data_IF_724529304241
#
_entry.id   IF_724529304241
#
_cell.length_a   1.000
_cell.length_b   1.000
_cell.length_c   1.000
_cell.angle_alpha   90.00
_cell.angle_beta   90.00
_cell.angle_gamma   90.00
#
_symmetry.space_group_name_H-M   'P 1'
#
loop_
_entity.id
_entity.type
_entity.pdbx_description
1 polymer ?
#
# COMPACT_ATOMS: atom_id res chain seq x y z
N UNK A 1 7.78 -8.84 9.66
CA UNK A 1 7.85 -10.31 10.25
C UNK A 1 6.96 -9.60 11.49
N UNK A 2 6.07 -10.19 12.37
CA UNK A 2 5.52 -9.81 13.89
C UNK A 2 6.80 -9.90 14.88
N UNK A 3 6.68 -8.91 15.73
CA UNK A 3 7.91 -8.82 16.86
C UNK A 3 7.85 -10.15 17.25
N UNK A 4 7.25 -10.72 17.85
CA UNK A 4 7.60 -12.05 17.87
C UNK A 4 7.96 -12.94 17.77
N UNK A 5 8.18 -13.24 16.24
CA UNK A 5 8.90 -13.88 15.67
C UNK A 5 10.19 -13.36 15.23
N UNK A 6 10.69 -11.78 15.42
CA UNK A 6 12.20 -11.75 15.43
C UNK A 6 12.84 -11.90 16.32
N UNK A 7 14.20 -12.45 16.31
CA UNK A 7 15.15 -12.98 17.43
C UNK A 7 15.62 -11.46 17.80
N UNK A 8 16.00 -10.40 17.27
CA UNK A 8 16.45 -9.25 17.21
C UNK A 8 15.74 -8.10 16.37
N UNK A 9 14.42 -7.82 17.13
CA UNK A 9 13.47 -6.98 16.87
C UNK A 9 14.03 -5.13 16.58
N UNK A 10 14.28 -4.90 15.06
CA UNK A 10 14.35 -3.55 14.97
C UNK A 10 13.22 -2.96 14.84
N UNK A 11 13.21 -1.59 15.32
CA UNK A 11 12.20 -0.65 15.00
C UNK A 11 12.70 0.41 13.53
N UNK A 12 11.64 -0.05 12.27
CA UNK A 12 11.55 0.61 11.41
C UNK A 12 10.51 1.54 11.00
N UNK A 13 10.94 2.95 10.39
CA UNK A 13 9.57 3.86 10.26
C UNK A 13 10.17 4.26 8.87
N UNK A 14 9.07 4.77 8.21
CA UNK A 14 9.14 5.28 6.73
C UNK A 14 8.14 6.30 6.39
N UNK A 15 8.31 7.80 5.42
CA UNK A 15 7.80 8.39 5.91
C UNK A 15 8.25 8.89 4.21
N UNK A 16 6.99 9.30 3.48
CA UNK A 16 7.32 9.59 2.07
C UNK A 16 6.19 10.93 1.99
N UNK A 17 6.54 11.93 1.46
CA UNK A 17 5.93 12.82 0.90
C UNK A 17 4.44 12.31 0.29
N UNK A 18 3.29 13.79 0.16
CA UNK A 18 2.20 13.06 -0.67
C UNK A 18 2.40 13.59 -2.07
N UNK A 19 1.84 12.63 -2.55
CA UNK A 19 1.78 13.02 -4.35
C UNK A 19 1.49 14.19 -4.96
N UNK A 20 2.40 15.19 -5.62
CA UNK A 20 2.03 16.37 -5.90
C UNK A 20 0.22 16.42 -6.52
N UNK A 21 -0.06 17.62 -5.81
CA UNK A 21 -1.68 17.80 -6.06
C UNK A 21 -1.47 19.17 -6.90
N UNK A 22 -2.50 20.12 -7.88
CA UNK A 22 -2.72 21.34 -8.01
C UNK A 22 -3.99 21.69 -6.40
N UNK A 23 -3.53 22.88 -6.15
CA UNK A 23 -4.46 23.05 -4.60
C UNK A 23 -5.79 23.20 -5.52
N UNK A 24 -6.16 23.26 -6.92
CA UNK A 24 -7.55 23.33 -7.17
C UNK A 24 -8.21 21.90 -7.06
N UNK A 25 -7.23 21.03 -7.35
CA UNK A 25 -7.63 19.49 -7.23
C UNK A 25 -7.79 18.91 -6.28
N UNK A 26 -7.52 19.79 -4.76
CA UNK A 26 -7.61 19.38 -3.42
C UNK A 26 -9.25 19.00 -3.16
N UNK A 27 -10.65 18.06 -3.78
CA UNK A 27 -11.60 18.19 -3.30
C UNK A 27 -11.86 17.99 -2.03
N UNK A 28 -11.74 16.95 -1.55
CA UNK A 28 -12.03 16.66 -0.20
C UNK A 28 -10.64 15.82 1.01
N UNK A 29 -10.66 15.42 1.49
CA UNK A 29 -9.78 14.70 2.71
C UNK A 29 -10.26 13.75 3.35
N UNK A 30 -11.47 13.65 3.35
CA UNK A 30 -12.57 12.34 4.02
C UNK A 30 -12.34 11.29 3.49
N UNK A 31 -12.21 10.25 4.06
CA UNK A 31 -11.59 8.84 3.14
C UNK A 31 -9.90 8.72 2.74
N UNK A 32 -9.49 9.64 2.96
CA UNK A 32 -7.95 9.62 1.97
C UNK A 32 -6.99 8.58 3.51
N UNK A 33 -7.38 8.53 4.59
CA UNK A 33 -6.78 7.78 5.45
C UNK A 33 -7.13 6.58 5.49
N UNK A 34 -8.63 6.39 5.42
CA UNK A 34 -9.06 4.58 5.11
C UNK A 34 -8.82 4.49 3.69
N UNK A 35 -8.56 5.03 2.98
CA UNK A 35 -8.02 4.61 1.20
C UNK A 35 -6.25 4.16 1.49
N UNK A 36 -5.55 5.19 2.09
CA UNK A 36 -3.86 4.31 2.57
C UNK A 36 -4.80 3.18 3.39
N UNK A 37 -5.28 3.21 4.61
CA UNK A 37 -5.31 1.68 5.31
C UNK A 37 -5.77 0.98 4.50
N UNK A 38 -6.62 0.85 3.18
CA UNK A 38 -7.04 -0.35 2.64
C UNK A 38 -5.89 -0.90 1.60
N UNK A 39 -4.83 0.22 1.03
CA UNK A 39 -3.53 -0.18 0.75
C UNK A 39 -2.79 -0.86 1.13
N UNK A 40 -2.90 -0.45 2.68
CA UNK A 40 -1.42 -1.75 3.83
C UNK A 40 -2.25 -2.51 3.58
N UNK A 41 -3.51 -2.84 4.01
CA UNK A 41 -4.72 -4.11 4.49
C UNK A 41 -4.34 -4.95 2.77
N UNK A 42 -4.26 -4.47 1.84
CA UNK A 42 -4.34 -5.15 0.55
C UNK A 42 -3.13 -5.95 0.71
N UNK A 43 -1.54 -5.27 1.23
CA UNK A 43 -0.59 -5.89 1.31
C UNK A 43 -0.30 -7.18 2.20
N UNK A 44 -0.92 -6.62 3.51
CA UNK A 44 -1.04 -7.67 4.39
C UNK A 44 -1.73 -8.80 4.05
N UNK A 45 -2.71 -9.18 3.27
CA UNK A 45 -3.60 -9.62 2.82
C UNK A 45 -2.81 -10.71 1.65
N UNK A 46 -2.13 -10.00 0.68
CA UNK A 46 -1.50 -10.42 -0.61
C UNK A 46 -0.35 -11.47 0.57
N UNK A 47 0.47 -10.89 1.61
CA UNK A 47 1.10 -11.78 1.68
C UNK A 47 1.10 -13.09 2.41
N UNK A 48 -0.18 -13.18 3.06
CA UNK A 48 -0.74 -13.89 3.64
C UNK A 48 -1.06 -14.90 2.78
N UNK A 49 -2.01 -14.49 1.63
CA UNK A 49 -2.03 -15.91 0.24
C UNK A 49 -0.48 -16.32 -0.27
N UNK A 50 0.17 -15.43 -0.69
CA UNK A 50 1.14 -15.94 -1.19
C UNK A 50 1.93 -16.96 -0.29
N UNK A 51 2.55 -16.48 1.05
CA UNK A 51 2.94 -17.00 2.08
C UNK A 51 2.91 -18.80 2.18
N UNK A 52 1.47 -18.66 1.62
CA UNK A 52 1.25 -20.41 1.75
C UNK A 52 1.71 -21.03 0.18
N UNK A 53 2.44 -20.12 -0.55
CA UNK A 53 3.32 -21.27 -1.88
C UNK A 53 4.84 -21.96 -1.07
N UNK A 54 4.45 -23.02 -1.20
CA UNK A 54 5.50 -24.18 -0.80
C UNK A 54 6.76 -24.12 -1.61
N UNK A 55 6.92 -22.81 -2.61
CA UNK A 55 8.25 -23.03 -2.95
C UNK A 55 9.22 -21.59 -2.20
N UNK A 56 8.21 -20.52 -1.89
CA UNK A 56 8.99 -19.33 -1.32
C UNK A 56 9.83 -19.88 0.23
N UNK A 57 11.28 -19.15 0.35
CA UNK A 57 11.87 -19.28 1.13
C UNK A 57 11.09 -19.24 2.46
N UNK A 58 11.88 -19.75 3.73
CA UNK A 58 11.20 -19.70 5.47
C UNK A 58 11.15 -18.41 5.43
N UNK A 59 12.23 -17.78 5.16
CA UNK A 59 12.20 -16.02 6.08
C UNK A 59 11.32 -15.55 5.20
N UNK A 60 11.06 -15.31 3.77
CA UNK A 60 9.50 -14.64 3.40
C UNK A 60 8.25 -15.05 3.49
N UNK A 61 8.22 -16.48 3.60
CA UNK A 61 6.73 -16.85 4.62
C UNK A 61 6.82 -16.24 5.63
N UNK A 62 7.48 -15.45 6.37
CA UNK A 62 7.32 -15.36 7.78
C UNK A 62 7.56 -13.55 7.84
N UNK A 63 7.73 -12.70 6.42
CA UNK A 63 6.88 -11.62 6.55
C UNK A 63 5.71 -11.17 6.55
N UNK A 64 5.08 -10.02 7.35
CA UNK A 64 4.17 -9.73 7.20
C UNK A 64 3.61 -8.67 6.37
N UNK A 65 4.60 -8.16 5.30
CA UNK A 65 4.27 -7.83 3.96
C UNK A 65 4.94 -8.50 3.25
N UNK A 66 4.59 -8.47 1.73
CA UNK A 66 5.41 -8.92 0.78
C UNK A 66 6.41 -7.76 0.06
N UNK A 67 6.03 -6.71 0.66
CA UNK A 67 7.16 -5.22 0.16
C UNK A 67 7.10 -4.68 1.21
N UNK A 68 8.37 -3.72 1.05
CA UNK A 68 8.89 -3.11 2.23
C UNK A 68 8.23 -1.76 2.08
N UNK A 69 8.64 -1.49 3.45
CA UNK A 69 7.86 0.16 4.27
C UNK A 69 7.58 1.20 3.48
N UNK A 70 9.12 1.07 2.60
CA UNK A 70 8.84 2.31 1.33
C UNK A 70 7.87 2.48 0.50
N UNK A 71 7.63 0.79 -0.26
CA UNK A 71 6.98 0.59 -1.40
C UNK A 71 5.53 0.57 -0.76
N UNK A 72 4.98 -0.02 0.17
CA UNK A 72 3.60 0.49 0.52
C UNK A 72 3.24 1.62 1.08
N UNK A 73 4.37 2.78 1.62
CA UNK A 73 4.02 4.21 1.77
C UNK A 73 3.43 4.60 0.22
N UNK A 74 4.01 4.64 -0.44
CA UNK A 74 4.01 4.53 -1.91
C UNK A 74 3.11 4.36 -2.43
N UNK A 75 2.55 3.37 -2.55
CA UNK A 75 1.34 2.54 -2.60
C UNK A 75 0.22 3.16 -2.00
N UNK A 76 0.15 3.66 -0.50
CA UNK A 76 -1.13 4.26 0.41
C UNK A 76 -1.18 5.67 0.32
N UNK A 77 -0.13 6.32 -0.21
CA UNK A 77 -0.08 7.73 -0.71
C UNK A 77 -0.66 7.82 -1.68
N UNK A 78 -0.16 6.93 -2.65
CA UNK A 78 -1.15 7.00 -4.37
C UNK A 78 -2.57 7.23 -3.88
N UNK A 79 -3.34 5.60 -2.89
CA UNK A 79 -4.46 5.63 -3.10
C UNK A 79 -5.28 6.69 -2.47
N UNK A 80 -4.73 7.03 -1.71
CA UNK A 80 -4.87 8.16 -0.94
C UNK A 80 -5.29 9.45 -1.86
N UNK A 81 -3.82 9.47 -2.55
CA UNK A 81 -4.31 10.52 -3.49
C UNK A 81 -5.18 10.90 -4.59
N UNK A 82 -5.98 9.46 -4.62
CA UNK A 82 -7.41 9.29 -5.53
C UNK A 82 -8.51 9.86 -5.10
N UNK A 83 -8.72 9.76 -3.33
CA UNK A 83 -9.93 10.13 -2.69
C UNK A 83 -9.73 11.80 -2.65
N UNK A 84 -8.44 12.02 -2.28
CA UNK A 84 -8.45 13.44 -2.54
C UNK A 84 -9.10 14.02 -3.38
N UNK A 85 -8.73 13.42 -4.64
CA UNK A 85 -9.20 14.53 -5.76
C UNK A 85 -10.73 13.92 -6.04
N UNK A 86 -11.31 13.87 -5.52
CA UNK A 86 -13.40 13.35 -5.75
C UNK A 86 -13.78 13.72 -4.39
N UNK A 87 -15.09 14.19 -4.64
CA UNK A 87 -15.65 14.82 -3.54
C UNK A 87 -16.55 13.54 -2.49
N UNK A 88 -16.38 12.11 -2.97
CA UNK A 88 -17.03 10.83 -2.41
C UNK A 88 -15.77 10.44 -2.09
N UNK A 89 -15.77 9.83 -0.28
CA UNK A 89 -14.80 9.26 0.55
C UNK A 89 -14.48 8.22 0.09
N UNK A 90 -15.22 7.57 -1.12
CA UNK A 90 -14.83 5.82 -1.04
C UNK A 90 -14.83 5.80 -2.86
N UNK A 91 -14.00 5.19 -3.03
CA UNK A 91 -14.35 4.79 -4.70
C UNK A 91 -14.83 3.39 -5.04
N UNK A 92 -15.22 3.97 -5.96
CA UNK A 92 -16.53 2.95 -6.52
C UNK A 92 -16.18 1.94 -7.52
N UNK A 93 -15.08 2.07 -7.75
CA UNK A 93 -14.41 0.89 -8.79
C UNK A 93 -12.92 0.71 -8.31
N UNK A 94 -12.77 -0.62 -8.59
CA UNK A 94 -10.80 -0.34 -8.81
C UNK A 94 -10.01 -0.05 -9.69
N UNK A 95 -10.62 0.76 -10.13
CA UNK A 95 -9.65 0.93 -11.86
C UNK A 95 -8.35 1.52 -11.39
N UNK A 96 -8.47 2.06 -10.12
CA UNK A 96 -6.77 2.22 -9.50
C UNK A 96 -5.72 1.58 -9.29
N UNK A 97 -4.40 1.46 -9.68
CA UNK A 97 -3.46 0.79 -9.56
C UNK A 97 -3.13 -0.48 -8.76
N UNK A 98 -2.85 -1.59 -9.98
CA UNK A 98 -2.01 -2.24 -9.83
C UNK A 98 -0.56 -1.71 -9.41
N UNK A 99 -0.44 -1.66 -8.38
CA UNK A 99 1.27 -1.39 -8.13
C UNK A 99 1.94 -2.72 -8.43
N UNK A 100 3.04 -2.47 -9.65
CA UNK A 100 3.84 -3.24 -10.01
C UNK A 100 5.31 -2.96 -9.15
N UNK A 101 5.66 -3.65 -8.23
CA UNK A 101 7.11 -3.11 -7.42
C UNK A 101 8.46 -3.11 -8.28
N UNK A 102 8.24 -3.67 -9.37
CA UNK A 102 8.99 -3.73 -10.73
C UNK A 102 9.41 -2.60 -11.48
N UNK A 103 8.38 -2.07 -11.59
CA UNK A 103 8.62 -1.08 -12.59
C UNK A 103 8.14 0.42 -12.10
N UNK A 104 7.40 1.09 -10.59
CA UNK A 104 7.09 1.62 -10.16
C UNK A 104 5.82 2.51 -10.85
N UNK A 105 5.07 1.52 -12.06
CA UNK A 105 4.30 2.26 -12.88
C UNK A 105 2.85 1.55 -12.43
N UNK A 106 1.70 2.94 -12.50
CA UNK A 106 0.50 2.26 -13.04
C UNK A 106 -0.07 1.57 -14.58
N UNK A 107 -0.46 0.50 -14.24
CA UNK A 107 -1.32 0.14 -14.94
C UNK A 107 -2.71 0.53 -14.71
N UNK A 108 -3.50 0.96 -15.37
CA UNK A 108 -4.75 1.58 -16.05
C UNK A 108 -5.61 0.11 -16.71
N UNK A 109 -6.22 -0.47 -16.25
CA UNK A 109 -7.27 -1.35 -16.74
C UNK A 109 -8.33 -0.44 -17.16
N UNK A 110 -8.13 -0.45 -18.90
CA UNK A 110 -9.37 0.32 -19.31
C UNK A 110 -10.83 -0.97 -19.23
#
# INVERSE_FOLDING_TARGET
MLRRSCTHPEKASFHCDPLPCDPTDLVNTNGAGDAALAAVVHELVAARLEGDDPWRAGAERACVTRSTFAEIAQYASRVAHEIVRRPQARLASAGVARYSAGTGELSHSG
#
